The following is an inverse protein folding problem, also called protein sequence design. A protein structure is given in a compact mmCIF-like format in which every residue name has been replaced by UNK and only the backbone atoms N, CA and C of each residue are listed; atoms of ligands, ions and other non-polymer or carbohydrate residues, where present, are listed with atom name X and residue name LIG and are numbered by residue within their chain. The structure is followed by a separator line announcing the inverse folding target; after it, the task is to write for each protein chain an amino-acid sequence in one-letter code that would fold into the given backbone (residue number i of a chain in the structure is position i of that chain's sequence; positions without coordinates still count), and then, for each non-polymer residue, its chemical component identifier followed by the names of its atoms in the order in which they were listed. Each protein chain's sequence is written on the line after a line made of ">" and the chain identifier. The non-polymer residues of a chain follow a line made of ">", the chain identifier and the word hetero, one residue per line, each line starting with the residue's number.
data_IF_471107558971
#
_entry.id   IF_471107558971
#
_cell.length_a   1.000
_cell.length_b   1.000
_cell.length_c   1.000
_cell.angle_alpha   90.00
_cell.angle_beta   90.00
_cell.angle_gamma   90.00
#
_symmetry.space_group_name_H-M   'P 1'
#
loop_
_entity.id
_entity.type
_entity.pdbx_description
1 polymer ?
#
# COMPACT_ATOMS: atom_id res chain seq x y z
N UNK A 1 -7.34 -4.39 -28.67
CA UNK A 1 -7.43 -4.69 -27.48
C UNK A 1 -7.32 -3.51 -26.70
N UNK A 2 -7.49 -3.17 -25.31
CA UNK A 2 -7.80 -2.43 -24.74
C UNK A 2 -7.34 -2.77 -23.38
N UNK A 3 -5.76 -1.80 -23.10
CA UNK A 3 -5.27 -2.21 -21.92
C UNK A 3 -5.14 -0.99 -20.82
N UNK A 4 -5.47 -1.45 -19.62
CA UNK A 4 -5.55 -0.76 -18.54
C UNK A 4 -4.23 -0.93 -17.43
N UNK A 5 -3.62 0.30 -17.22
CA UNK A 5 -2.21 -0.03 -17.35
C UNK A 5 -2.33 0.77 -15.18
N UNK A 6 -1.96 0.11 -14.42
CA UNK A 6 -2.37 0.69 -12.89
C UNK A 6 -1.17 0.78 -12.35
N UNK A 7 -0.54 2.24 -12.42
CA UNK A 7 0.63 2.90 -11.86
C UNK A 7 0.75 1.92 -10.46
N UNK A 8 1.88 1.65 -9.48
CA UNK A 8 2.27 1.48 -8.44
C UNK A 8 2.06 2.30 -6.92
N UNK A 9 1.88 3.72 -7.89
CA UNK A 9 1.79 4.75 -6.91
C UNK A 9 3.14 4.97 -5.79
N UNK A 10 2.43 5.06 -4.69
CA UNK A 10 3.62 4.83 -3.39
C UNK A 10 4.98 3.82 -3.25
N UNK A 11 4.67 2.48 -4.26
CA UNK A 11 5.34 1.21 -3.52
C UNK A 11 5.88 1.12 -4.96
N UNK A 12 6.43 0.00 -5.16
CA UNK A 12 7.33 -0.69 -5.84
C UNK A 12 7.64 -2.21 -5.98
N UNK A 13 8.26 -2.87 -6.93
CA UNK A 13 8.27 -4.44 -6.88
C UNK A 13 6.73 -4.78 -6.84
N UNK A 14 6.17 -4.54 -7.36
CA UNK A 14 4.33 -4.95 -7.63
C UNK A 14 4.83 -5.80 -9.00
N UNK A 15 6.02 -5.71 -10.12
CA UNK A 15 6.01 -6.50 -11.06
C UNK A 15 6.73 -7.80 -10.26
N UNK A 16 7.73 -7.90 -9.23
CA UNK A 16 7.88 -9.11 -8.67
C UNK A 16 7.09 -9.77 -8.34
N UNK A 17 6.14 -9.22 -7.36
CA UNK A 17 4.66 -10.04 -6.23
C UNK A 17 4.29 -10.52 -7.90
N UNK A 18 3.96 -9.76 -9.02
CA UNK A 18 2.99 -10.36 -10.42
C UNK A 18 3.37 -11.33 -10.91
N UNK A 19 4.79 -11.30 -11.07
CA UNK A 19 5.54 -12.53 -11.29
C UNK A 19 5.34 -13.74 -10.08
N UNK A 20 5.76 -13.99 -9.08
CA UNK A 20 5.88 -14.40 -7.93
C UNK A 20 4.15 -15.32 -8.63
N UNK A 21 3.34 -14.73 -8.57
CA UNK A 21 1.65 -15.49 -9.03
C UNK A 21 1.31 -16.55 -9.85
N UNK A 22 2.82 -16.78 -10.79
CA UNK A 22 3.23 -17.85 -11.70
C UNK A 22 3.52 -19.17 -10.99
N UNK A 23 4.29 -19.06 -9.89
CA UNK A 23 4.74 -20.33 -8.92
C UNK A 23 3.86 -20.59 -8.10
N UNK A 24 2.39 -19.62 -8.15
CA UNK A 24 1.37 -20.06 -7.21
C UNK A 24 1.88 -18.86 -5.79
N UNK A 25 0.93 -18.73 -5.01
CA UNK A 25 1.27 -17.57 -3.87
C UNK A 25 -0.06 -18.26 -2.69
N UNK A 26 0.91 -18.72 -1.55
CA UNK A 26 0.06 -19.09 0.06
C UNK A 26 -0.23 -17.49 0.84
N UNK A 27 0.31 -16.69 0.59
CA UNK A 27 0.12 -15.44 1.35
C UNK A 27 0.45 -14.24 1.05
N UNK A 28 -0.07 -13.06 0.85
CA UNK A 28 0.17 -11.54 0.56
C UNK A 28 -0.13 -10.66 2.36
N UNK A 29 0.69 -10.44 2.89
CA UNK A 29 0.12 -9.57 3.64
C UNK A 29 0.48 -7.94 3.58
N UNK A 30 0.08 -7.16 3.73
CA UNK A 30 0.43 -5.67 3.18
C UNK A 30 -0.10 -5.23 4.64
N UNK A 31 1.04 -4.20 5.38
CA UNK A 31 0.83 -3.42 6.87
C UNK A 31 0.57 -2.02 6.48
N UNK A 32 0.05 -0.97 6.23
CA UNK A 32 0.18 0.28 6.24
C UNK A 32 0.29 1.18 7.71
N UNK A 33 1.46 1.58 8.00
CA UNK A 33 1.41 2.60 8.30
C UNK A 33 1.89 3.95 8.55
N UNK A 34 0.73 4.79 9.34
CA UNK A 34 1.15 6.43 9.30
C UNK A 34 0.95 7.07 10.14
N UNK A 35 1.84 7.95 10.57
CA UNK A 35 1.08 8.67 11.79
C UNK A 35 -0.55 9.13 11.97
N UNK A 36 -0.99 9.33 13.39
CA UNK A 36 -2.16 9.58 13.75
C UNK A 36 -3.01 10.86 12.55
N UNK A 37 -1.71 12.22 12.18
CA UNK A 37 -2.69 12.88 11.55
C UNK A 37 -2.84 12.51 10.10
N UNK A 38 -2.45 11.34 9.49
CA UNK A 38 -2.92 11.11 8.22
C UNK A 38 -4.45 9.66 7.96
N UNK A 39 -3.99 9.41 9.46
CA UNK A 39 -5.69 8.65 9.42
C UNK A 39 -6.86 9.88 10.08
N UNK A 40 -6.92 11.25 9.90
CA UNK A 40 -7.40 12.38 10.68
C UNK A 40 -8.88 12.08 9.63
N UNK A 41 -9.82 12.43 9.91
CA UNK A 41 -11.16 12.21 9.20
C UNK A 41 -11.61 11.40 8.63
N UNK A 42 -10.88 9.89 8.95
CA UNK A 42 -11.58 8.57 8.26
C UNK A 42 -12.29 7.69 9.26
N UNK A 43 -12.82 6.86 9.15
CA UNK A 43 -13.20 5.67 10.43
C UNK A 43 -12.23 5.50 11.47
N UNK A 44 -11.11 5.80 11.28
CA UNK A 44 -9.97 5.52 12.08
C UNK A 44 -10.21 5.87 13.22
N UNK A 45 -11.48 7.59 13.40
CA UNK A 45 -11.14 7.92 14.46
C UNK A 45 -12.04 7.34 15.75
N UNK A 46 -13.45 6.45 15.00
CA UNK A 46 -14.05 5.59 15.20
C UNK A 46 -13.52 4.62 16.54
N UNK A 47 -12.74 3.66 15.74
CA UNK A 47 -11.96 2.65 16.00
C UNK A 47 -10.70 2.78 17.20
N UNK A 48 -10.25 3.99 17.19
CA UNK A 48 -9.18 4.42 18.54
C UNK A 48 -8.85 6.31 18.63
N UNK A 49 -7.99 6.12 20.02
CA UNK A 49 -7.85 7.72 20.11
C UNK A 49 -7.18 7.59 19.64
N UNK A 50 -6.96 8.55 18.15
CA UNK A 50 -5.83 9.03 17.24
C UNK A 50 -4.76 9.96 17.90
N UNK A 51 -5.62 11.00 18.85
CA UNK A 51 -4.73 11.73 19.80
C UNK A 51 -4.10 11.57 21.02
N UNK A 52 -4.64 10.85 21.55
CA UNK A 52 -4.00 9.75 22.66
C UNK A 52 -3.10 8.85 22.98
N UNK A 53 -3.00 8.42 21.44
CA UNK A 53 -1.82 7.42 20.81
C UNK A 53 -0.78 7.75 21.38
N UNK A 54 -0.11 6.75 22.22
CA UNK A 54 1.57 6.53 22.85
C UNK A 54 2.68 5.76 22.52
N UNK A 55 1.61 5.05 21.12
CA UNK A 55 2.62 3.83 21.01
C UNK A 55 2.12 3.49 19.79
N UNK A 56 2.72 2.12 18.41
CA UNK A 56 1.59 1.91 17.38
C UNK A 56 0.78 0.89 17.62
N UNK A 57 -0.42 1.43 17.23
CA UNK A 57 -1.94 0.98 17.16
C UNK A 57 -2.46 0.37 15.56
N UNK A 58 -2.20 -1.13 15.74
CA UNK A 58 -3.38 -1.57 14.64
C UNK A 58 -4.68 -1.58 14.93
N UNK A 59 -5.39 -0.83 14.15
CA UNK A 59 -6.79 -0.58 14.00
C UNK A 59 -7.60 -1.20 13.68
N UNK A 60 -7.05 -1.61 12.15
CA UNK A 60 -7.99 -2.80 11.05
C UNK A 60 -7.15 -3.31 10.88
N UNK A 61 -8.00 -4.79 10.82
CA UNK A 61 -7.01 -6.08 9.78
C UNK A 61 -8.16 -7.05 9.18
N UNK A 62 -7.91 -6.84 7.83
CA UNK A 62 -9.40 -7.14 7.89
C UNK A 62 -8.41 -7.79 5.81
N UNK A 63 -9.67 -7.94 4.62
CA UNK A 63 -8.84 -8.37 3.03
C UNK A 63 -8.70 -6.87 2.76
N UNK A 64 -7.67 -6.92 1.52
CA UNK A 64 -7.36 -5.29 0.73
C UNK A 64 -9.22 -4.71 0.51
N UNK A 65 -9.84 -5.63 0.07
CA UNK A 65 -11.38 -5.28 -0.47
C UNK A 65 -11.44 -4.27 0.32
N UNK A 66 -11.71 -4.79 1.98
CA UNK A 66 -12.73 -4.41 3.46
C UNK A 66 -11.95 -2.91 3.34
N UNK A 67 -10.38 -2.86 3.13
CA UNK A 67 -9.68 -2.02 3.65
C UNK A 67 -9.67 -1.00 2.78
N UNK A 68 -9.76 -1.17 0.90
CA UNK A 68 -10.40 0.03 0.16
C UNK A 68 -11.62 0.59 0.47
N UNK A 69 -12.38 0.25 0.46
CA UNK A 69 -13.98 0.54 0.73
C UNK A 69 -14.47 1.11 2.36
N UNK A 70 -13.44 1.06 3.28
CA UNK A 70 -13.68 1.52 5.05
C UNK A 70 -12.68 3.18 4.63
N UNK A 71 -11.44 2.43 4.62
CA UNK A 71 -10.03 3.91 3.58
C UNK A 71 -9.88 3.95 2.59
N UNK A 72 -10.71 4.78 1.91
CA UNK A 72 -10.51 5.02 0.34
C UNK A 72 -9.38 6.03 -0.02
N UNK A 73 -9.44 6.54 1.02
CA UNK A 73 -8.07 8.00 0.98
C UNK A 73 -6.99 7.21 1.13
N UNK A 74 -6.74 6.03 2.21
CA UNK A 74 -5.93 5.95 2.58
C UNK A 74 -5.11 4.70 2.15
N UNK A 75 -5.63 3.55 2.16
CA UNK A 75 -5.57 2.29 1.16
C UNK A 75 -5.50 1.99 -0.01
N UNK A 76 -5.48 2.88 -0.85
CA UNK A 76 -5.69 2.60 -2.33
C UNK A 76 -4.84 1.67 -2.88
N UNK A 77 -3.41 1.76 -2.45
CA UNK A 77 -2.09 1.27 -3.09
C UNK A 77 -2.61 -0.41 -2.36
N UNK A 78 -3.45 -0.80 -1.25
CA UNK A 78 -3.76 -2.11 -0.94
C UNK A 78 -4.39 -2.62 -1.96
N UNK A 79 -5.04 -2.10 -2.78
CA UNK A 79 -5.76 -2.76 -4.31
C UNK A 79 -4.57 -3.80 -4.85
N UNK A 80 -3.56 -2.29 -5.28
CA UNK A 80 -2.60 -2.50 -6.22
C UNK A 80 -1.92 -3.42 -5.85
N UNK A 81 -1.70 -3.92 -4.42
CA UNK A 81 -0.70 -5.54 -3.85
C UNK A 81 -1.76 -6.01 -4.20
N UNK A 82 -2.86 -6.13 -4.16
CA UNK A 82 -4.29 -7.36 -3.85
C UNK A 82 -4.64 -7.88 -5.51
N UNK A 83 -4.11 -6.44 -7.10
CA UNK A 83 -4.44 -7.34 -8.14
C UNK A 83 -3.25 -7.90 -8.26
N UNK A 84 -2.08 -7.46 -7.84
CA UNK A 84 -0.52 -7.91 -8.36
C UNK A 84 -0.58 -9.01 -7.98
N UNK A 85 -1.21 -9.90 -6.72
CA UNK A 85 -0.89 -10.49 -5.74
C UNK A 85 -2.53 -12.12 -5.56
N UNK A 86 -2.92 -11.88 -4.73
CA UNK A 86 -3.79 -12.90 -4.83
C UNK A 86 -5.04 -12.33 -4.40
N UNK A 87 -5.39 -11.34 -4.87
CA UNK A 87 -6.83 -10.90 -5.44
C UNK A 87 -7.30 -10.17 -4.30
N UNK A 88 -8.37 -9.31 -4.49
CA UNK A 88 -8.99 -8.13 -2.84
C UNK A 88 -9.14 -9.03 -2.00
N UNK A 89 -9.74 -10.26 -2.08
CA UNK A 89 -10.56 -11.21 -0.76
C UNK A 89 -9.81 -11.87 -0.42
N UNK A 90 -8.28 -12.42 -0.70
CA UNK A 90 -7.69 -13.44 -0.25
C UNK A 90 -5.77 -12.22 0.49
N UNK A 91 -6.04 -11.21 -0.25
CA UNK A 91 -4.77 -10.27 0.27
C UNK A 91 -5.24 -10.05 1.96
N UNK A 92 -4.47 -9.59 2.49
CA UNK A 92 -4.61 -9.28 3.86
C UNK A 92 -4.23 -8.20 3.94
N UNK A 93 -4.68 -6.88 4.78
CA UNK A 93 -3.67 -5.54 5.17
C UNK A 93 -4.20 -5.17 6.83
N UNK A 94 -3.39 -4.53 7.29
CA UNK A 94 -3.29 -4.61 8.51
C UNK A 94 -3.03 -2.60 8.22
N UNK A 95 -3.98 -2.15 8.99
CA UNK A 95 -3.37 -0.53 9.46
C UNK A 95 -3.33 0.12 10.35
N UNK A 96 -2.55 0.67 10.72
CA UNK A 96 -1.39 1.05 12.03
C UNK A 96 -1.52 2.53 12.06
N UNK A 97 -1.66 3.32 13.26
CA UNK A 97 -1.20 4.40 13.51
C UNK A 97 -0.38 4.65 14.37
N UNK A 98 0.67 4.96 14.16
CA UNK A 98 2.00 5.33 14.48
C UNK A 98 2.40 6.82 15.56
N UNK A 99 2.32 7.07 16.33
CA UNK A 99 2.37 8.57 16.53
C UNK A 99 4.34 8.82 17.05
N UNK A 100 5.20 7.83 16.79
CA UNK A 100 6.47 7.97 16.47
C UNK A 100 6.98 7.95 15.09
N UNK A 101 5.70 7.78 13.56
CA UNK A 101 6.15 7.78 12.69
C UNK A 101 6.01 8.94 12.08
N UNK A 102 7.47 9.49 11.43
CA UNK A 102 7.44 10.70 10.30
C UNK A 102 6.96 10.56 9.08
N UNK A 103 6.75 9.30 8.89
CA UNK A 103 6.46 8.59 7.47
C UNK A 103 5.39 7.93 7.26
N UNK A 104 5.11 7.66 5.93
CA UNK A 104 3.94 6.67 5.40
C UNK A 104 4.99 5.73 5.17
N UNK A 105 4.63 3.99 6.35
CA UNK A 105 5.53 2.86 6.06
C UNK A 105 4.34 1.96 4.69
N UNK A 106 4.77 1.41 4.09
CA UNK A 106 4.48 0.05 3.63
C UNK A 106 5.28 -0.89 3.76
N UNK A 107 4.54 -2.27 3.97
CA UNK A 107 5.31 -3.21 4.78
C UNK A 107 4.56 -4.85 3.91
N UNK A 108 5.27 -4.96 2.68
CA UNK A 108 4.21 -6.34 1.96
C UNK A 108 5.48 -7.48 1.94
N UNK A 109 4.51 -8.82 2.88
CA UNK A 109 5.08 -9.67 2.84
C UNK A 109 4.32 -10.60 1.96
N UNK A 110 5.04 -11.68 1.41
CA UNK A 110 4.62 -12.58 0.45
C UNK A 110 5.01 -14.32 0.35
N UNK A 111 4.67 -15.29 0.50
CA UNK A 111 5.03 -16.53 0.63
C UNK A 111 4.84 -17.52 -0.50
N UNK A 112 5.00 -18.29 -1.36
CA UNK A 112 4.57 -19.14 -2.13
C UNK A 112 5.85 -20.52 -2.47
N UNK A 113 5.74 -21.34 -3.26
CA UNK A 113 6.57 -21.91 -4.07
C UNK A 113 7.55 -21.17 -4.73
N UNK A 114 7.61 -19.78 -4.96
CA UNK A 114 8.45 -18.94 -5.37
C UNK A 114 9.64 -19.17 -4.30
N UNK A 115 9.56 -18.95 -2.80
CA UNK A 115 10.23 -19.05 -1.88
C UNK A 115 9.38 -17.14 -0.69
N UNK A 116 9.99 -16.82 -0.48
CA UNK A 116 9.70 -15.33 0.33
C UNK A 116 10.09 -14.14 -0.24
N UNK A 117 9.54 -12.94 -0.11
CA UNK A 117 9.47 -11.59 -0.34
C UNK A 117 8.73 -10.83 0.71
N UNK A 118 9.98 -9.49 0.93
CA UNK A 118 9.57 -9.06 2.08
C UNK A 118 10.17 -7.18 1.07
N UNK A 119 8.81 -6.59 0.79
CA UNK A 119 9.24 -5.53 0.49
C UNK A 119 8.97 -4.21 1.50
N UNK A 120 9.70 -3.02 1.93
CA UNK A 120 8.75 -2.17 2.65
C UNK A 120 9.88 -0.96 2.28
N UNK A 121 8.80 -0.18 2.37
CA UNK A 121 8.80 1.80 1.64
C UNK A 121 8.48 2.21 2.78
N UNK A 122 9.51 3.64 2.50
CA UNK A 122 9.35 4.58 3.73
C UNK A 122 9.01 6.00 3.24
N UNK A 123 7.68 6.50 2.90
CA UNK A 123 7.66 7.23 1.48
C UNK A 123 7.75 9.02 2.78
N UNK A 124 8.78 9.63 2.46
CA UNK A 124 8.05 11.01 2.63
C UNK A 124 6.17 11.87 2.48
N UNK A 125 5.63 12.21 3.28
CA UNK A 125 3.90 12.38 3.31
C UNK A 125 4.29 13.87 2.36
N UNK A 126 3.44 14.08 1.37
CA UNK A 126 2.85 15.37 0.88
C UNK A 126 3.01 16.68 2.20
N UNK A 127 3.46 17.53 1.72
CA UNK A 127 3.48 18.98 2.78
C UNK A 127 2.02 19.29 2.63
N UNK A 128 1.42 19.27 1.83
CA UNK A 128 -0.05 19.56 1.65
C UNK A 128 -1.26 18.48 1.61
N UNK A 129 -0.65 17.21 1.75
CA UNK A 129 -1.78 16.11 1.86
C UNK A 129 -0.49 15.24 2.57
N UNK A 130 -0.83 14.94 3.71
CA UNK A 130 -0.34 13.78 4.69
C UNK A 130 -0.56 12.44 4.37
N UNK A 131 -2.01 12.43 4.08
CA UNK A 131 -2.63 10.57 3.83
C UNK A 131 -1.60 10.38 2.15
N UNK A 132 -1.30 11.66 1.49
CA UNK A 132 -0.70 10.99 0.06
C UNK A 132 0.93 11.11 -0.19
N UNK A 133 1.53 10.01 -0.42
CA UNK A 133 3.16 10.46 -0.76
C UNK A 133 3.33 10.74 -2.04
N UNK A 134 4.83 11.46 -2.16
CA UNK A 134 5.76 12.04 -3.31
C UNK A 134 5.60 10.98 -4.17
N UNK A 135 6.42 9.68 -3.60
CA UNK A 135 6.59 8.83 -4.35
C UNK A 135 5.06 8.21 -5.22
N UNK A 136 3.96 8.76 -4.76
CA UNK A 136 2.34 8.68 -6.02
C UNK A 136 2.98 9.63 -7.06
N UNK A 137 3.30 10.65 -7.21
CA UNK A 137 3.10 11.56 -8.01
C UNK A 137 4.34 10.89 -9.12
N UNK A 138 5.30 10.64 -8.45
CA UNK A 138 6.83 10.29 -9.42
C UNK A 138 6.24 8.91 -10.32
N UNK A 139 5.74 8.20 -9.54
CA UNK A 139 5.10 6.95 -10.06
C UNK A 139 3.93 7.27 -11.62
N UNK A 140 3.33 8.55 -11.59
CA UNK A 140 2.63 9.13 -12.57
C UNK A 140 3.82 9.63 -13.77
N UNK A 141 4.27 10.43 -13.47
CA UNK A 141 5.34 10.77 -14.10
C UNK A 141 6.43 9.86 -14.97
N UNK A 142 6.71 8.68 -13.87
CA UNK A 142 7.43 7.45 -14.41
C UNK A 142 6.56 6.96 -15.65
N UNK A 143 5.45 6.34 -15.55
CA UNK A 143 4.51 5.87 -16.30
C UNK A 143 4.61 6.41 -18.02
N UNK A 144 4.17 8.36 -17.51
CA UNK A 144 4.42 9.08 -19.00
C UNK A 144 5.69 9.01 -19.99
N UNK A 145 6.94 9.06 -19.17
CA UNK A 145 7.94 8.97 -19.73
C UNK A 145 8.11 7.75 -20.53
N UNK A 146 7.81 6.50 -19.85
CA UNK A 146 8.16 5.06 -19.93
C UNK A 146 7.04 5.00 -21.77
N UNK A 147 5.85 5.77 -22.09
CA UNK A 147 5.08 5.87 -22.79
C UNK A 147 5.92 6.59 -24.56
N UNK A 148 7.34 6.66 -24.25
CA UNK A 148 8.14 7.58 -25.23
C UNK A 148 9.67 7.20 -24.91
N UNK A 149 9.75 6.15 -23.97
CA UNK A 149 10.89 5.74 -23.69
C UNK A 149 11.65 4.44 -24.67
N UNK A 150 12.82 4.27 -25.11
CA UNK A 150 13.58 3.41 -25.93
C UNK A 150 14.08 1.91 -24.84
N UNK A 151 14.24 2.64 -23.74
CA UNK A 151 14.15 1.48 -22.39
C UNK A 151 13.08 1.17 -21.26
N UNK A 152 12.07 0.42 -21.26
CA UNK A 152 11.32 0.38 -20.10
C UNK A 152 11.57 -0.53 -19.04
N UNK A 153 12.07 0.35 -17.52
CA UNK A 153 12.15 -0.67 -16.51
C UNK A 153 11.22 -0.90 -15.53
#
# INVERSE_FOLDING_TARGET
>A
MAQLIIPPGALGGIDALSAATRMGLESVEHRIVKPPVAWAGTEAETLCDLAGLRAPMAFFHGTAREAAARFPLNANVALVVALAGLGPDRSRVTLVADPASAVNRHEITATGAFGSMVLRFENAPLRDDPKSSAMTALSLVRLIENAGASLVI
#
